data_IF_929817801103
#
_entry.id   IF_929817801103
#
_cell.length_a   1.000
_cell.length_b   1.000
_cell.length_c   1.000
_cell.angle_alpha   90.00
_cell.angle_beta   90.00
_cell.angle_gamma   90.00
#
_symmetry.space_group_name_H-M   'P 1'
#
loop_
_entity.id
_entity.type
_entity.pdbx_description
1 polymer ?
#
# COMPACT_ATOMS: atom_id res chain seq x y z
N UNK A 1 -4.11 27.59 4.33
CA UNK A 1 -2.93 26.72 3.60
C UNK A 1 -2.47 25.68 4.13
N UNK A 2 -2.18 25.96 5.83
CA UNK A 2 -1.64 24.76 6.31
C UNK A 2 -2.61 23.83 6.96
N UNK A 3 -3.99 23.39 6.85
CA UNK A 3 -5.00 22.95 7.00
C UNK A 3 -4.95 21.81 5.39
N UNK A 4 -5.36 22.54 4.86
CA UNK A 4 -5.49 21.75 3.45
C UNK A 4 -4.36 20.70 3.12
N UNK A 5 -3.34 21.16 3.69
CA UNK A 5 -1.95 20.30 3.02
C UNK A 5 -1.89 19.51 4.23
N UNK A 6 -2.16 19.18 5.34
CA UNK A 6 -2.51 18.41 6.26
C UNK A 6 -3.52 17.19 6.34
N UNK A 7 -4.50 17.93 5.38
CA UNK A 7 -5.81 16.88 5.27
C UNK A 7 -5.38 16.38 3.63
N UNK A 8 -4.55 16.82 2.98
CA UNK A 8 -3.82 16.07 1.95
C UNK A 8 -3.37 14.87 2.39
N UNK A 9 -2.35 15.11 3.17
CA UNK A 9 -0.96 14.13 3.85
C UNK A 9 -2.08 13.25 4.29
N UNK A 10 -3.52 13.34 5.43
CA UNK A 10 -4.04 12.60 6.22
C UNK A 10 -4.84 11.31 4.60
N UNK A 11 -5.29 11.87 3.56
CA UNK A 11 -5.95 11.33 2.69
C UNK A 11 -5.10 10.57 1.88
N UNK A 12 -3.38 10.81 1.21
CA UNK A 12 -2.77 10.14 1.04
C UNK A 12 -2.27 9.22 1.71
N UNK A 13 -1.82 9.28 3.20
CA UNK A 13 -1.08 8.50 4.01
C UNK A 13 -2.78 7.38 4.11
N UNK A 14 -3.99 8.13 4.35
CA UNK A 14 -4.87 7.00 4.62
C UNK A 14 -5.11 6.18 3.50
N UNK A 15 -5.23 6.57 2.17
CA UNK A 15 -5.42 5.38 0.79
C UNK A 15 -4.08 4.63 1.15
N UNK A 16 -2.91 5.05 1.26
CA UNK A 16 -1.76 3.84 1.49
C UNK A 16 -2.10 2.69 2.22
N UNK A 17 -2.50 3.04 3.73
CA UNK A 17 -2.91 1.79 4.54
C UNK A 17 -4.20 1.29 4.43
N UNK A 18 -5.18 1.89 3.62
CA UNK A 18 -6.32 1.79 2.82
C UNK A 18 -5.93 0.27 1.97
N UNK A 19 -4.70 0.58 0.64
CA UNK A 19 -4.27 -0.01 -0.23
C UNK A 19 -3.65 -1.28 0.54
N UNK A 20 -2.75 -0.97 1.57
CA UNK A 20 -2.19 -1.92 2.23
C UNK A 20 -3.05 -3.11 3.08
N UNK A 21 -4.32 -2.97 3.65
CA UNK A 21 -4.70 -3.61 3.83
C UNK A 21 -6.19 -4.62 2.95
N UNK A 22 -6.04 -3.93 1.92
CA UNK A 22 -7.13 -4.53 0.63
C UNK A 22 -6.41 -5.15 -0.44
N UNK A 23 -4.99 -4.43 -1.06
CA UNK A 23 -4.02 -4.58 -2.23
C UNK A 23 -4.12 -6.24 -2.05
N UNK A 24 -3.46 -7.27 -0.63
CA UNK A 24 -3.10 -8.47 -0.42
C UNK A 24 -3.95 -9.47 -1.04
N UNK A 25 -5.38 -8.77 -1.23
CA UNK A 25 -6.77 -9.74 -1.53
C UNK A 25 -7.19 -9.45 -2.95
N UNK A 26 -6.57 -8.67 -3.09
CA UNK A 26 -7.25 -8.30 -4.47
C UNK A 26 -5.57 -7.98 -5.77
N UNK A 27 -5.44 -8.93 -6.72
CA UNK A 27 -4.15 -8.72 -7.52
C UNK A 27 -3.82 -7.71 -8.16
N UNK A 28 -4.80 -7.71 -8.73
CA UNK A 28 -4.65 -5.85 -9.58
C UNK A 28 -4.06 -5.07 -9.07
N UNK A 29 -4.71 -4.81 -7.92
CA UNK A 29 -4.46 -3.71 -7.02
C UNK A 29 -3.14 -3.73 -6.25
N UNK A 30 -3.00 -4.92 -5.67
CA UNK A 30 -1.72 -5.14 -5.68
C UNK A 30 -0.29 -5.19 -6.86
N UNK A 31 -0.76 -5.54 -7.98
CA UNK A 31 0.60 -5.27 -8.78
C UNK A 31 0.53 -3.55 -9.23
N UNK A 32 -0.44 -2.65 -9.04
CA UNK A 32 -0.78 -1.59 -9.20
C UNK A 32 -0.01 -0.69 -7.92
N UNK A 33 -0.06 -1.53 -7.21
CA UNK A 33 0.24 -1.13 -5.81
C UNK A 33 2.12 -0.88 -5.61
N UNK A 34 2.50 -2.38 -6.28
CA UNK A 34 3.95 -2.47 -6.27
C UNK A 34 4.77 -1.56 -7.39
N UNK A 35 3.73 -1.29 -8.42
CA UNK A 35 4.36 -0.32 -9.35
C UNK A 35 4.41 0.92 -9.15
N UNK A 36 3.15 1.57 -8.08
CA UNK A 36 3.60 3.22 -7.90
C UNK A 36 3.82 3.39 -7.26
N UNK A 37 2.83 2.79 -5.60
CA UNK A 37 2.90 2.57 -4.14
C UNK A 37 4.48 3.02 -3.62
N UNK A 38 4.84 1.17 -3.75
CA UNK A 38 5.47 0.42 -3.28
C UNK A 38 7.37 1.07 -3.39
N UNK A 39 7.49 1.91 -4.75
CA UNK A 39 8.94 2.85 -5.64
C UNK A 39 8.64 3.70 -4.67
N UNK A 40 8.20 4.47 -3.83
CA UNK A 40 7.62 5.73 -3.27
C UNK A 40 8.26 5.42 -1.84
N UNK A 41 7.39 4.64 -1.47
CA UNK A 41 7.03 4.25 -0.04
C UNK A 41 8.70 3.46 0.41
N UNK A 42 9.21 2.35 -0.56
CA UNK A 42 10.65 2.20 -0.43
C UNK A 42 11.42 3.04 -0.06
N UNK A 43 11.36 3.59 -0.45
CA UNK A 43 12.24 4.85 0.22
C UNK A 43 12.37 5.51 1.32
N UNK A 44 11.10 5.65 2.12
CA UNK A 44 11.29 6.00 3.36
C UNK A 44 11.02 4.61 4.30
N UNK A 45 10.67 3.62 3.79
CA UNK A 45 11.22 2.07 4.56
C UNK A 45 10.68 1.35 3.79
N UNK A 46 11.58 0.17 3.54
CA UNK A 46 11.42 -1.31 2.35
C UNK A 46 10.71 -1.89 3.20
N UNK A 47 10.32 -2.16 4.59
CA UNK A 47 9.07 -2.57 5.58
C UNK A 47 7.93 -2.84 5.18
N UNK A 48 7.49 -1.34 4.41
CA UNK A 48 6.17 -0.95 4.34
C UNK A 48 5.56 -2.39 3.73
N UNK A 49 6.42 -2.53 2.96
CA UNK A 49 5.67 -2.71 1.52
C UNK A 49 6.27 -4.77 1.26
N UNK A 50 6.78 -5.15 1.96
CA UNK A 50 6.51 -6.58 2.37
C UNK A 50 6.09 -6.74 2.97
N UNK A 51 4.59 -7.07 3.05
CA UNK A 51 3.28 -7.72 3.16
C UNK A 51 2.40 -7.83 1.93
N UNK A 52 2.98 -6.80 0.39
CA UNK A 52 2.33 -6.88 -0.20
C UNK A 52 2.99 -7.65 -0.91
N UNK A 53 4.09 -7.31 -0.90
CA UNK A 53 5.43 -8.88 -1.36
C UNK A 53 5.27 -10.13 -1.03
N UNK A 54 4.67 -10.52 0.32
CA UNK A 54 4.75 -11.66 0.69
C UNK A 54 3.66 -12.09 0.39
N UNK A 55 2.71 -11.44 -0.34
CA UNK A 55 0.69 -11.99 -1.03
C UNK A 55 0.93 -12.16 -2.38
N UNK A 56 2.37 -12.60 -2.81
CA UNK A 56 2.77 -12.37 -4.35
C UNK A 56 2.65 -14.41 -4.05
N UNK A 57 3.28 -14.74 -2.81
CA UNK A 57 3.70 -16.29 -2.81
C UNK A 57 2.50 -16.83 -2.19
N UNK A 58 1.70 -16.32 -1.48
CA UNK A 58 1.02 -17.31 -0.52
C UNK A 58 -0.58 -16.88 -1.28
N UNK A 59 -1.23 -17.66 -2.41
CA UNK A 59 -2.59 -17.87 -2.82
C UNK A 59 -3.43 -17.65 -1.70
N UNK A 60 -4.49 -17.03 -1.74
CA UNK A 60 -5.20 -16.74 -0.67
C UNK A 60 -5.94 -18.14 0.11
N UNK A 61 -5.60 -18.39 0.83
CA UNK A 61 -5.75 -19.46 1.44
C UNK A 61 -6.15 -19.11 3.04
N UNK A 62 -6.54 -19.61 3.40
CA UNK A 62 -8.00 -19.22 4.78
C UNK A 62 -8.45 -17.73 4.82
N UNK A 63 -10.07 -18.24 5.39
CA UNK A 63 -10.89 -19.30 5.17
C UNK A 63 -12.23 -18.76 5.17
#
# INVERSE_FOLDING_TARGET
MRNLLVLLIVLVGGFVLVGMFVAPNQPELRTWYLANACQHLDKVSPQICDPIRKAEGTPADKT
#
